data_IF_341701234984
#
_entry.id   IF_341701234984
#
_cell.length_a   1.000
_cell.length_b   1.000
_cell.length_c   1.000
_cell.angle_alpha   90.00
_cell.angle_beta   90.00
_cell.angle_gamma   90.00
#
_symmetry.space_group_name_H-M   'P 1'
#
loop_
_entity.id
_entity.type
_entity.pdbx_description
1 polymer ?
#
# COMPACT_ATOMS: atom_id res chain seq x y z
N UNK A 1 -83.51 17.17 16.34
CA UNK A 1 -82.34 16.44 15.27
C UNK A 1 -81.01 16.21 15.70
N UNK A 2 -81.05 15.05 15.73
CA UNK A 2 -78.90 14.12 15.71
C UNK A 2 -78.37 14.52 14.66
N UNK A 3 -77.38 14.98 14.84
CA UNK A 3 -76.53 14.42 13.68
C UNK A 3 -75.41 13.69 14.26
N UNK A 4 -75.44 12.34 14.18
CA UNK A 4 -74.78 11.37 14.22
C UNK A 4 -73.29 11.15 13.99
N UNK A 5 -72.72 10.36 15.10
CA UNK A 5 -71.88 9.58 15.24
C UNK A 5 -71.38 8.67 14.29
N UNK A 6 -70.13 8.32 13.75
CA UNK A 6 -69.53 7.70 12.75
C UNK A 6 -68.20 7.83 12.20
N UNK A 7 -66.90 7.41 13.65
CA UNK A 7 -65.70 7.06 12.45
C UNK A 7 -66.20 5.08 11.88
N UNK A 8 -65.18 4.93 10.98
CA UNK A 8 -63.45 5.53 11.12
C UNK A 8 -62.62 5.50 9.59
N UNK A 9 -61.15 6.32 10.29
CA UNK A 9 -60.02 5.53 9.74
C UNK A 9 -60.10 5.50 7.80
N UNK A 10 -59.33 7.00 6.75
CA UNK A 10 -58.79 6.63 6.04
C UNK A 10 -57.23 7.39 6.73
N UNK A 11 -56.16 6.29 7.03
CA UNK A 11 -55.11 6.68 7.00
C UNK A 11 -54.40 7.43 5.98
N UNK A 12 -53.57 8.41 6.28
CA UNK A 12 -53.04 9.43 5.84
C UNK A 12 -51.46 8.87 6.14
N UNK A 13 -51.32 8.53 4.87
CA UNK A 13 -50.00 7.63 4.41
C UNK A 13 -48.89 8.82 4.84
N UNK A 14 -48.39 7.81 6.21
CA UNK A 14 -47.11 9.45 6.23
C UNK A 14 -45.91 8.67 5.03
N UNK A 15 -45.66 9.97 4.40
CA UNK A 15 -44.70 9.82 3.82
C UNK A 15 -43.28 9.43 4.75
N UNK A 16 -42.92 8.04 3.86
CA UNK A 16 -41.41 7.58 4.76
C UNK A 16 -40.58 7.58 3.50
N UNK A 17 -40.28 9.10 3.66
CA UNK A 17 -38.94 9.86 3.59
C UNK A 17 -37.72 9.40 4.85
N UNK A 18 -37.80 7.75 4.96
CA UNK A 18 -36.66 7.32 5.93
C UNK A 18 -35.38 8.11 5.16
N UNK A 19 -35.06 9.06 6.40
CA UNK A 19 -33.59 10.03 6.16
C UNK A 19 -32.82 7.98 6.19
N UNK A 20 -32.58 7.79 5.29
CA UNK A 20 -30.97 6.89 4.74
C UNK A 20 -29.52 7.78 5.80
N UNK A 21 -29.49 7.85 6.83
CA UNK A 21 -28.35 8.07 7.78
C UNK A 21 -27.88 7.19 7.37
N UNK A 22 -27.13 7.18 6.16
CA UNK A 22 -26.20 6.22 5.84
C UNK A 22 -25.05 6.20 7.25
N UNK A 23 -24.86 5.54 8.44
CA UNK A 23 -24.06 5.43 9.50
C UNK A 23 -22.54 5.05 8.37
N UNK A 24 -21.85 6.38 8.07
CA UNK A 24 -20.52 6.61 7.62
C UNK A 24 -19.55 6.05 8.48
N UNK A 25 -19.55 4.75 9.12
CA UNK A 25 -18.79 4.21 9.84
C UNK A 25 -17.12 4.40 9.28
N UNK A 26 -16.59 5.24 9.80
CA UNK A 26 -15.26 5.93 9.72
C UNK A 26 -15.25 7.01 7.44
N UNK A 27 -14.84 7.87 8.25
CA UNK A 27 -14.59 8.54 7.37
C UNK A 27 -13.09 8.37 6.93
N UNK A 28 -12.62 7.32 6.47
CA UNK A 28 -11.38 6.81 6.17
C UNK A 28 -11.34 7.86 4.77
N UNK A 29 -10.73 8.80 5.03
CA UNK A 29 -10.26 10.07 3.53
C UNK A 29 -9.10 9.37 3.06
N UNK A 30 -9.64 7.74 2.92
CA UNK A 30 -8.34 7.18 1.86
C UNK A 30 -7.94 7.68 0.67
N UNK A 31 -7.03 8.28 0.46
CA UNK A 31 -6.12 9.20 -0.35
C UNK A 31 -6.58 8.25 -2.22
N UNK A 32 -6.62 8.33 -3.29
CA UNK A 32 -6.96 7.60 -4.43
C UNK A 32 -6.02 6.11 -4.52
N UNK A 33 -4.54 6.47 -3.90
CA UNK A 33 -3.54 5.64 -3.44
C UNK A 33 -4.05 4.66 -2.31
N UNK A 34 -4.71 5.06 -1.14
CA UNK A 34 -5.21 4.06 -0.49
C UNK A 34 -6.25 3.33 -0.81
N UNK A 35 -7.21 3.70 -1.42
CA UNK A 35 -8.20 3.09 -2.24
C UNK A 35 -8.03 1.62 -3.08
N UNK A 36 -6.98 2.25 -3.60
CA UNK A 36 -6.10 1.17 -4.46
C UNK A 36 -5.79 -0.18 -3.78
N UNK A 37 -5.12 0.16 -2.84
CA UNK A 37 -4.35 -0.88 -2.22
C UNK A 37 -5.38 -1.31 -0.68
N UNK A 38 -6.31 -0.94 -0.59
CA UNK A 38 -7.46 -1.67 0.33
C UNK A 38 -8.24 -2.54 -0.71
N UNK A 39 -8.86 -1.88 -2.17
CA UNK A 39 -9.42 -2.63 -3.14
C UNK A 39 -8.84 -3.96 -3.97
N UNK A 40 -7.55 -3.97 -3.28
CA UNK A 40 -6.19 -5.13 -4.01
C UNK A 40 -6.38 -6.11 -2.79
N UNK A 41 -7.42 -6.96 -2.53
CA UNK A 41 -7.99 -7.85 -1.79
C UNK A 41 -7.17 -9.37 -2.12
N UNK A 42 -6.45 -9.76 -0.95
CA UNK A 42 -5.01 -10.61 -1.60
C UNK A 42 -5.50 -11.74 -2.52
N UNK A 43 -4.64 -11.77 -3.79
CA UNK A 43 -4.40 -12.16 -5.16
C UNK A 43 -5.36 -11.45 -6.62
N UNK A 44 -5.07 -9.93 -6.22
CA UNK A 44 -5.65 -9.02 -7.50
C UNK A 44 -4.84 -7.86 -7.31
N UNK A 45 -3.86 -8.36 -8.41
CA UNK A 45 -2.48 -7.31 -9.01
C UNK A 45 -2.46 -5.67 -8.16
N UNK A 46 -1.15 -5.73 -7.05
CA UNK A 46 -0.55 -5.05 -6.71
C UNK A 46 0.03 -3.53 -7.77
N UNK A 47 -0.25 -4.27 -9.12
CA UNK A 47 0.36 -3.71 -10.57
C UNK A 47 -0.09 -2.10 -10.57
N UNK A 48 -1.60 -1.77 -10.40
CA UNK A 48 -2.00 -0.39 -10.34
C UNK A 48 -2.19 0.52 -9.70
N UNK A 49 -1.68 0.03 -8.22
CA UNK A 49 -0.86 0.60 -7.46
C UNK A 49 0.45 1.11 -7.15
N UNK A 50 1.12 0.37 -7.61
CA UNK A 50 2.99 0.53 -7.92
C UNK A 50 3.12 1.98 -9.10
N UNK A 51 2.36 1.67 -9.51
CA UNK A 51 2.45 2.24 -11.16
C UNK A 51 2.19 3.67 -10.59
N UNK A 52 0.57 3.99 -10.05
CA UNK A 52 0.04 4.64 -9.70
C UNK A 52 1.61 5.21 -8.85
N UNK A 53 2.22 5.02 -7.81
CA UNK A 53 3.18 5.08 -6.76
C UNK A 53 4.27 5.87 -7.55
N UNK A 54 4.99 4.81 -8.66
CA UNK A 54 5.95 5.22 -9.75
C UNK A 54 5.72 6.62 -10.26
N UNK A 55 4.93 6.85 -10.75
CA UNK A 55 3.99 7.99 -11.94
C UNK A 55 4.11 9.56 -10.61
N UNK A 56 4.29 8.77 -9.59
CA UNK A 56 4.29 10.87 -8.45
C UNK A 56 5.44 10.69 -8.46
N UNK A 57 5.82 12.05 -8.34
CA UNK A 57 7.21 12.80 -7.69
C UNK A 57 7.28 12.34 -6.30
N UNK A 58 8.87 12.55 -6.08
CA UNK A 58 9.02 11.69 -4.91
C UNK A 58 8.01 12.57 -3.62
N UNK A 59 7.73 13.90 -3.60
CA UNK A 59 7.70 14.67 -2.35
C UNK A 59 5.59 13.83 -2.59
N UNK A 60 5.22 13.94 -3.52
CA UNK A 60 4.15 13.30 -3.50
C UNK A 60 3.81 11.69 -2.54
N UNK A 61 5.11 11.09 -3.47
CA UNK A 61 4.46 9.66 -2.76
C UNK A 61 5.04 10.13 -1.06
N UNK A 62 5.93 10.69 -0.28
CA UNK A 62 6.25 11.03 0.84
C UNK A 62 4.63 11.48 1.82
N UNK A 63 3.86 12.32 0.98
CA UNK A 63 2.28 12.71 1.39
C UNK A 63 1.97 11.35 1.48
N UNK A 64 1.54 10.84 0.30
CA UNK A 64 0.96 9.45 0.22
C UNK A 64 1.24 8.21 1.41
N UNK A 65 2.32 8.14 1.36
CA UNK A 65 2.92 7.39 2.59
C UNK A 65 2.53 7.72 4.11
N UNK A 66 2.92 8.71 4.32
CA UNK A 66 2.16 9.41 5.44
C UNK A 66 0.72 9.13 5.51
N UNK A 67 -0.21 9.55 4.71
CA UNK A 67 -1.47 9.45 4.82
C UNK A 67 -2.23 8.34 5.29
N UNK A 68 -0.97 7.12 4.67
CA UNK A 68 -1.21 5.57 5.37
C UNK A 68 -1.99 5.47 6.68
N UNK A 69 -1.10 6.35 7.78
CA UNK A 69 -1.22 6.51 8.94
C UNK A 69 -3.14 6.67 9.54
N UNK A 70 -2.99 5.87 10.69
CA UNK A 70 -4.54 5.88 11.17
C UNK A 70 -4.54 7.28 11.92
N UNK A 71 -3.65 8.48 12.24
CA UNK A 71 -3.79 9.51 12.58
C UNK A 71 -4.51 10.77 11.53
N UNK A 72 -4.07 9.99 10.25
CA UNK A 72 -4.27 11.23 9.04
C UNK A 72 -5.50 10.40 8.05
N UNK A 73 -5.78 9.51 8.31
CA UNK A 73 -7.34 8.96 7.32
C UNK A 73 -6.32 7.39 7.14
N UNK A 74 -5.96 6.84 7.28
CA UNK A 74 -5.74 5.64 6.91
C UNK A 74 -5.89 4.51 7.87
N UNK A 75 -5.60 3.37 8.24
CA UNK A 75 -5.70 2.08 8.70
C UNK A 75 -4.31 0.84 8.89
N UNK A 76 -4.33 0.23 10.03
CA UNK A 76 -3.49 -0.27 10.44
C UNK A 76 -3.74 -1.42 8.87
N UNK A 77 -4.97 -1.57 8.65
CA UNK A 77 -4.74 -2.71 7.54
C UNK A 77 -4.05 -1.96 6.15
N UNK A 78 -4.57 -1.24 5.98
CA UNK A 78 -4.04 -0.54 4.85
C UNK A 78 -2.47 -0.29 4.94
N UNK A 79 -1.57 -0.16 5.55
CA UNK A 79 -0.22 -0.59 6.05
C UNK A 79 0.12 -1.66 5.80
N UNK A 80 -0.28 -2.60 5.94
CA UNK A 80 -0.04 -4.09 6.36
C UNK A 80 -0.31 -4.68 4.78
N UNK A 81 -0.93 -3.73 4.05
CA UNK A 81 -1.27 -4.23 2.42
C UNK A 81 -0.12 -3.77 1.97
N UNK A 82 -0.16 -2.33 2.03
CA UNK A 82 1.66 -1.43 1.70
C UNK A 82 2.02 -2.70 1.63
N UNK A 83 2.95 -3.28 3.01
CA UNK A 83 4.29 -4.27 3.10
C UNK A 83 3.73 -5.53 1.91
N UNK A 84 2.93 -6.10 1.27
CA UNK A 84 2.44 -7.17 0.87
C UNK A 84 2.66 -6.21 -0.22
N UNK A 85 1.86 -5.27 -0.96
CA UNK A 85 2.44 -4.43 -2.34
C UNK A 85 4.06 -4.59 -2.11
N UNK A 86 4.56 -4.09 -1.78
CA UNK A 86 6.24 -4.11 -1.95
C UNK A 86 6.50 -5.48 -2.14
N UNK A 87 5.79 -6.47 -0.87
CA UNK A 87 6.73 -7.95 -1.40
C UNK A 87 6.16 -8.28 -2.76
N UNK A 88 5.23 -7.87 -3.11
CA UNK A 88 4.99 -8.14 -4.44
C UNK A 88 6.01 -7.09 -5.65
N UNK A 89 6.21 -6.35 -5.10
CA UNK A 89 7.03 -5.34 -6.16
C UNK A 89 8.55 -6.86 -5.97
N UNK A 90 9.08 -7.03 -5.32
CA UNK A 90 10.15 -7.47 -5.24
C UNK A 90 10.25 -9.32 -5.64
N UNK A 91 8.89 -9.34 -6.08
CA UNK A 91 8.59 -10.95 -6.74
C UNK A 91 8.57 -10.91 -7.63
N UNK A 92 8.08 -9.70 -8.37
CA UNK A 92 8.15 -9.19 -9.69
C UNK A 92 9.37 -9.09 -10.52
N UNK A 93 10.44 -8.57 -9.30
CA UNK A 93 12.14 -7.66 -9.84
C UNK A 93 12.18 -7.07 -10.55
N UNK A 94 10.81 -6.41 -10.66
CA UNK A 94 10.85 -4.86 -11.85
C UNK A 94 11.17 -3.78 -10.61
N UNK A 95 11.86 -2.78 -11.16
CA UNK A 95 12.27 -1.63 -9.81
C UNK A 95 12.86 -1.71 -8.84
N UNK A 96 13.43 -2.84 -8.10
CA UNK A 96 13.69 -2.86 -6.77
C UNK A 96 14.62 -1.94 -6.17
N UNK A 97 15.04 -1.03 -6.66
CA UNK A 97 15.56 0.05 -5.94
C UNK A 97 14.06 1.35 -5.93
N UNK A 98 13.53 1.26 -6.46
CA UNK A 98 11.95 2.12 -5.77
C UNK A 98 11.23 1.14 -4.52
N UNK A 99 10.75 0.37 -4.88
CA UNK A 99 10.36 -0.73 -3.91
C UNK A 99 11.35 -0.53 -2.99
N UNK A 100 12.87 -0.72 -2.90
CA UNK A 100 13.59 -0.36 -1.95
C UNK A 100 13.37 0.83 -0.58
N UNK A 101 13.41 2.15 -1.82
CA UNK A 101 13.47 3.80 -1.47
C UNK A 101 11.86 3.91 -0.57
N UNK A 102 10.64 2.74 -1.27
CA UNK A 102 9.69 3.25 -0.55
C UNK A 102 9.65 2.07 0.83
N UNK A 103 9.78 1.35 0.72
CA UNK A 103 10.44 0.30 2.10
C UNK A 103 10.92 1.50 3.10
N UNK A 104 11.82 2.51 2.83
CA UNK A 104 12.90 2.22 3.78
C UNK A 104 12.36 3.50 4.04
N UNK A 105 11.57 4.65 3.34
CA UNK A 105 10.67 5.83 3.70
C UNK A 105 9.46 5.46 4.29
N UNK A 106 8.88 4.08 4.46
CA UNK A 106 7.66 3.46 5.04
C UNK A 106 8.19 2.96 6.71
N UNK A 107 9.42 2.42 6.67
CA UNK A 107 10.23 2.50 7.97
C UNK A 107 10.45 3.19 8.83
N UNK A 108 10.86 4.18 7.96
CA UNK A 108 11.31 5.28 8.87
C UNK A 108 10.00 6.36 9.24
N UNK A 109 9.03 6.16 8.58
CA UNK A 109 7.74 7.14 9.13
C UNK A 109 6.80 6.06 10.26
N UNK A 110 6.84 4.64 9.87
CA UNK A 110 6.03 4.03 10.53
C UNK A 110 6.99 2.80 11.55
N UNK A 111 7.63 3.29 12.02
CA UNK A 111 8.93 2.36 12.64
C UNK A 111 8.26 1.79 13.89
N UNK A 112 7.18 2.18 15.04
CA UNK A 112 6.84 2.16 15.71
C UNK A 112 5.61 1.31 15.38
N UNK A 113 4.69 1.62 14.31
CA UNK A 113 3.93 0.65 14.11
C UNK A 113 4.06 -0.69 14.07
N UNK A 114 5.35 -0.66 13.25
CA UNK A 114 5.72 -2.33 12.69
C UNK A 114 6.41 -3.13 14.21
N UNK A 115 6.91 -2.31 15.61
CA UNK A 115 6.92 -3.11 16.36
C UNK A 115 5.87 -3.01 17.33
N UNK A 116 4.96 -2.36 17.22
CA UNK A 116 3.55 -2.87 17.81
C UNK A 116 2.96 -3.65 17.47
N UNK A 117 2.65 -4.05 16.06
CA UNK A 117 1.99 -4.68 15.70
C UNK A 117 2.84 -6.11 15.06
N UNK A 118 2.28 -7.41 15.37
CA UNK A 118 2.90 -8.43 15.49
C UNK A 118 2.81 -8.81 13.99
N UNK A 119 1.26 -8.65 13.41
CA UNK A 119 1.63 -8.78 11.77
C UNK A 119 1.82 -8.15 11.24
N UNK A 120 2.50 -6.70 11.09
CA UNK A 120 3.14 -5.91 10.30
C UNK A 120 4.88 -6.69 10.39
N UNK A 121 5.41 -6.84 11.47
CA UNK A 121 6.09 -7.93 12.15
C UNK A 121 6.75 -8.83 11.30
N UNK A 122 5.57 -10.06 11.10
CA UNK A 122 5.73 -10.79 10.45
C UNK A 122 5.68 -11.06 8.81
N UNK A 123 4.97 -9.83 8.22
CA UNK A 123 4.70 -9.39 6.89
C UNK A 123 6.80 -9.03 6.69
N UNK A 124 7.38 -8.32 7.23
CA UNK A 124 8.74 -7.70 7.02
C UNK A 124 9.76 -8.52 7.16
N UNK A 125 9.48 -10.05 8.68
CA UNK A 125 10.65 -10.65 8.16
C UNK A 125 10.37 -11.33 7.00
N UNK A 126 9.08 -11.67 6.63
CA UNK A 126 9.51 -12.58 5.28
C UNK A 126 9.98 -11.52 4.23
N UNK A 127 9.48 -10.00 4.29
CA UNK A 127 9.82 -9.23 3.25
C UNK A 127 11.46 -9.38 2.81
N UNK A 128 12.29 -9.29 4.61
CA UNK A 128 13.53 -9.41 4.79
C UNK A 128 14.74 -10.31 3.69
N UNK A 129 13.69 -11.67 3.99
CA UNK A 129 14.16 -12.44 3.53
C UNK A 129 14.15 -12.63 2.13
N UNK A 130 13.19 -12.74 1.35
CA UNK A 130 12.76 -12.15 -0.28
C UNK A 130 13.87 -11.16 -0.85
N UNK A 131 13.91 -10.08 0.10
CA UNK A 131 15.25 -8.48 -0.36
C UNK A 131 16.48 -9.20 0.02
N UNK A 132 16.71 -10.25 0.58
CA UNK A 132 17.47 -10.76 0.99
C UNK A 132 18.61 -11.56 0.12
N UNK A 133 17.65 -12.62 -0.55
CA UNK A 133 17.76 -13.36 -1.88
C UNK A 133 18.40 -12.86 -3.16
N UNK A 134 16.79 -11.40 -3.33
CA UNK A 134 17.37 -10.73 -4.53
C UNK A 134 18.30 -9.38 -4.51
N UNK A 135 18.64 -9.13 -3.52
CA UNK A 135 19.54 -8.24 -3.37
C UNK A 135 21.39 -9.28 -3.54
N UNK A 136 21.01 -10.49 -2.92
CA UNK A 136 22.17 -11.50 -3.25
C UNK A 136 22.55 -11.60 -4.32
N UNK A 137 21.64 -12.03 -5.61
CA UNK A 137 21.49 -12.15 -6.54
C UNK A 137 21.90 -10.95 -7.68
N UNK A 138 21.38 -9.90 -7.31
CA UNK A 138 21.59 -8.69 -8.09
C UNK A 138 23.46 -8.21 -7.78
N UNK A 139 23.70 -8.00 -6.78
CA UNK A 139 24.95 -8.39 -5.82
C UNK A 139 25.87 -9.08 -7.16
N UNK A 140 25.67 -10.61 -6.89
CA UNK A 140 26.40 -11.30 -7.49
C UNK A 140 27.25 -11.11 -8.99
N UNK A 141 25.59 -10.64 -9.51
CA UNK A 141 26.04 -10.40 -10.85
C UNK A 141 26.66 -8.92 -11.02
N UNK A 142 26.68 -8.35 -10.90
CA UNK A 142 27.37 -6.73 -10.68
C UNK A 142 28.96 -7.16 -10.37
N UNK A 143 29.09 -7.88 -9.32
CA UNK A 143 30.17 -8.36 -8.98
C UNK A 143 31.15 -9.54 -10.21
N UNK A 144 30.08 -9.99 -10.44
CA UNK A 144 31.13 -10.45 -11.91
C UNK A 144 31.28 -9.95 -12.73
N UNK A 145 30.30 -9.07 -13.33
CA UNK A 145 30.70 -8.41 -14.43
C UNK A 145 31.80 -7.16 -13.93
N UNK A 146 32.23 -6.60 -12.70
CA UNK A 146 33.28 -5.72 -12.41
C UNK A 146 34.17 -6.61 -12.29
N UNK A 147 34.13 -7.81 -12.16
CA UNK A 147 35.77 -8.92 -12.12
C UNK A 147 35.93 -8.91 -13.27
N UNK A 148 35.26 -9.45 -14.50
CA UNK A 148 35.45 -9.41 -15.98
C UNK A 148 35.98 -8.12 -16.22
N UNK A 149 35.37 -6.87 -16.27
CA UNK A 149 35.91 -5.32 -16.56
C UNK A 149 37.17 -5.44 -16.41
N UNK A 150 37.68 -5.75 -14.61
CA UNK A 150 38.96 -5.44 -13.84
C UNK A 150 40.03 -6.14 -14.59
N UNK A 151 39.29 -7.47 -15.08
CA UNK A 151 40.24 -8.66 -15.65
C UNK A 151 40.72 -7.92 -17.08
N UNK A 152 39.81 -7.22 -18.09
CA UNK A 152 39.82 -6.78 -19.35
C UNK A 152 40.70 -5.97 -19.32
N UNK A 153 40.60 -4.79 -18.44
CA UNK A 153 41.25 -3.60 -18.27
C UNK A 153 42.75 -3.68 -17.63
N UNK A 154 42.73 -5.01 -16.97
CA UNK A 154 44.43 -5.22 -16.37
C UNK A 154 45.43 -5.98 -17.51
N UNK A 155 44.72 -6.68 -18.70
CA UNK A 155 44.78 -7.43 -19.95
C UNK A 155 45.33 -6.20 -20.80
N UNK A 156 44.45 -5.20 -21.39
CA UNK A 156 44.60 -4.20 -21.86
C UNK A 156 45.96 -3.70 -21.71
N UNK A 157 46.14 -3.36 -20.21
CA UNK A 157 47.14 -2.46 -20.19
C UNK A 157 48.56 -3.26 -19.44
N UNK A 158 48.72 -4.68 -19.71
CA UNK A 158 49.72 -5.15 -20.28
C UNK A 158 50.44 -5.84 -21.60
N UNK A 159 49.37 -5.22 -22.57
CA UNK A 159 49.53 -5.20 -23.94
C UNK A 159 50.51 -3.99 -24.74
N UNK A 160 50.44 -2.90 -23.83
CA UNK A 160 50.92 -1.43 -24.19
C UNK A 160 52.28 -1.88 -23.27
#
# INVERSE_FOLDING_TARGET
LEFKLAEPEEEIKQNEGGSKIRTVSSFEMLSRFGKLLKAAEAGVDYEPALKLLISMGPAAVEVEIRGLDPDIGGSDDVMIRFLEMIKYAFQTKCNFEVAQGYLGLFLKLHADFVKENDEAKQVCEKLAIIQGETWHKLRNTMNQTLTLLSYFKNAALINY
#
